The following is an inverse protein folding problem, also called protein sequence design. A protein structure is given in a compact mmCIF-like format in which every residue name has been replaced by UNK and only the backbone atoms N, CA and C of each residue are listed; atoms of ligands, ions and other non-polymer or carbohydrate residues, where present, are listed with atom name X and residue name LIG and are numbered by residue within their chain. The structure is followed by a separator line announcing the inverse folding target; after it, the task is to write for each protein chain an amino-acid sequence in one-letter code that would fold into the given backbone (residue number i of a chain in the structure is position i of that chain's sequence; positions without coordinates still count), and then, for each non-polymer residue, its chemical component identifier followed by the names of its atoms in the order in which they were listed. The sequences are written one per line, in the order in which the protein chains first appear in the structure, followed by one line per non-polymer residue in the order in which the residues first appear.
data_IF_926740014436
#
_entry.id   IF_926740014436
#
_cell.length_a   1.000
_cell.length_b   1.000
_cell.length_c   1.000
_cell.angle_alpha   90.00
_cell.angle_beta   90.00
_cell.angle_gamma   90.00
#
_symmetry.space_group_name_H-M   'P 1'
#
loop_
_entity.id
_entity.type
_entity.pdbx_description
1 polymer ?
#
# COMPACT_ATOMS: atom_id res chain seq x y z
N UNK A 1 4.64 -12.99 26.80
CA UNK A 1 3.71 -13.13 27.39
C UNK A 1 2.56 -12.82 25.73
N UNK A 2 2.07 -13.37 24.88
CA UNK A 2 1.44 -13.05 23.73
C UNK A 2 0.43 -11.89 24.14
N UNK A 3 0.23 -10.74 23.66
CA UNK A 3 -0.29 -9.92 24.05
C UNK A 3 -2.03 -10.27 22.96
N UNK A 4 -3.23 -9.50 23.32
CA UNK A 4 -4.29 -9.54 22.63
C UNK A 4 -3.90 -9.34 21.13
N UNK A 5 -4.62 -9.97 20.59
CA UNK A 5 -4.59 -10.57 19.04
C UNK A 5 -4.27 -9.07 18.18
N UNK A 6 -3.12 -8.97 17.19
CA UNK A 6 -3.04 -7.97 16.60
C UNK A 6 -3.72 -7.92 15.09
N UNK A 7 -5.00 -7.52 14.62
CA UNK A 7 -5.22 -7.60 13.52
C UNK A 7 -3.97 -6.60 12.25
N UNK A 8 -3.89 -7.28 11.39
CA UNK A 8 -3.48 -6.34 10.21
C UNK A 8 -3.75 -4.90 9.80
N UNK A 9 -3.41 -4.32 9.74
CA UNK A 9 -3.67 -2.68 9.81
C UNK A 9 -4.19 -2.26 8.24
N UNK A 10 -5.02 -2.71 7.42
CA UNK A 10 -5.44 -2.35 6.52
C UNK A 10 -6.11 -1.12 6.53
N UNK A 11 -5.01 0.10 6.68
CA UNK A 11 -5.88 1.38 7.00
C UNK A 11 -5.07 2.48 5.96
N UNK A 12 -5.72 3.87 6.18
CA UNK A 12 -4.95 4.87 5.57
C UNK A 12 -3.61 5.26 5.99
N UNK A 13 -3.04 4.53 7.23
CA UNK A 13 -1.77 5.01 7.36
C UNK A 13 -0.79 3.59 7.52
N UNK A 14 -0.80 3.21 7.42
CA UNK A 14 0.05 1.95 7.14
C UNK A 14 0.35 1.04 5.90
N UNK A 15 1.61 0.56 5.04
CA UNK A 15 1.80 0.66 4.39
C UNK A 15 2.71 -0.49 4.25
N UNK A 16 2.91 -1.83 3.52
CA UNK A 16 4.11 -2.88 2.72
C UNK A 16 4.64 -2.39 1.76
N UNK A 17 6.14 -2.41 1.66
CA UNK A 17 6.78 -2.34 1.07
C UNK A 17 7.55 -3.15 0.15
N UNK A 18 7.30 -4.13 -1.35
CA UNK A 18 7.57 -5.30 -1.70
C UNK A 18 8.12 -5.29 -2.92
N UNK A 19 8.75 -6.31 -3.09
CA UNK A 19 9.09 -6.51 -5.10
C UNK A 19 9.15 -7.52 -5.70
N UNK A 20 8.97 -8.15 -6.66
CA UNK A 20 8.82 -8.81 -7.20
C UNK A 20 9.64 -9.08 -8.58
N UNK A 21 10.77 -10.45 -8.81
CA UNK A 21 11.57 -10.34 -9.98
C UNK A 21 10.89 -11.53 -10.80
N UNK A 22 10.66 -10.81 -11.72
CA UNK A 22 10.29 -12.04 -13.08
C UNK A 22 11.64 -12.38 -13.95
N UNK A 23 11.87 -13.70 -13.80
CA UNK A 23 12.92 -14.36 -14.68
C UNK A 23 12.13 -14.86 -15.80
N UNK A 24 12.04 -14.52 -16.75
CA UNK A 24 11.77 -14.98 -17.73
C UNK A 24 12.78 -15.21 -18.52
N UNK A 25 13.39 -16.43 -19.51
CA UNK A 25 14.67 -16.63 -20.03
C UNK A 25 14.70 -15.23 -20.94
N UNK A 26 13.75 -14.31 -21.66
CA UNK A 26 13.74 -13.28 -22.11
C UNK A 26 13.65 -12.17 -21.76
N UNK A 27 12.92 -12.08 -20.54
CA UNK A 27 13.04 -10.28 -20.03
C UNK A 27 13.31 -10.64 -18.56
N UNK A 28 13.79 -9.86 -17.93
CA UNK A 28 14.45 -9.78 -16.62
C UNK A 28 13.87 -8.28 -16.28
N UNK A 29 12.27 -8.47 -15.84
CA UNK A 29 11.75 -7.45 -14.90
C UNK A 29 11.52 -7.42 -13.36
N UNK A 30 12.03 -6.42 -13.20
CA UNK A 30 12.19 -6.58 -11.49
C UNK A 30 10.87 -5.44 -10.93
N UNK A 31 10.34 -5.68 -10.14
CA UNK A 31 8.99 -4.65 -9.81
C UNK A 31 9.18 -4.56 -8.49
N UNK A 32 9.24 -2.88 -7.67
CA UNK A 32 9.08 -2.38 -7.00
C UNK A 32 7.80 -2.25 -6.88
N UNK A 33 7.13 -2.23 -5.37
CA UNK A 33 5.54 -1.32 -5.44
C UNK A 33 5.44 -1.42 -3.68
N UNK A 34 4.46 -0.96 -3.51
CA UNK A 34 3.56 -0.31 -2.12
C UNK A 34 2.50 -0.76 -2.21
N UNK A 35 2.19 -1.39 -1.23
CA UNK A 35 0.73 -2.19 -0.91
C UNK A 35 0.31 -1.09 0.05
N UNK A 36 -1.37 0.23 -0.24
CA UNK A 36 -2.19 0.79 0.47
C UNK A 36 -3.44 0.63 0.25
N UNK A 37 -3.96 1.02 1.21
CA UNK A 37 -5.55 0.94 1.91
C UNK A 37 -6.26 1.77 0.69
N UNK A 38 -7.32 0.61 0.20
CA UNK A 38 -7.98 2.09 -0.94
C UNK A 38 -9.28 2.18 -0.11
N UNK A 39 -10.19 1.17 0.35
CA UNK A 39 -11.27 1.66 0.62
C UNK A 39 -12.12 0.04 1.31
N UNK A 40 -12.60 -0.07 2.26
CA UNK A 40 -13.63 -1.39 2.80
C UNK A 40 -14.85 -1.60 1.27
N UNK A 41 -15.01 -2.56 1.05
CA UNK A 41 -16.10 -3.05 0.39
C UNK A 41 -16.81 -4.13 0.58
N UNK A 42 -17.93 -4.41 0.01
CA UNK A 42 -18.93 -5.29 0.48
C UNK A 42 -18.88 -6.40 -0.51
N UNK A 43 -18.72 -7.67 -0.25
CA UNK A 43 -18.76 -8.68 -1.59
C UNK A 43 -19.71 -10.04 -1.16
N UNK A 44 -21.11 -10.17 -1.41
CA UNK A 44 -21.45 -11.49 -1.14
C UNK A 44 -21.40 -11.75 0.33
N UNK A 45 -22.12 -10.23 0.58
CA UNK A 45 -22.51 -9.85 2.39
C UNK A 45 -21.05 -9.82 3.46
N UNK A 46 -19.87 -10.04 3.19
CA UNK A 46 -19.02 -9.93 3.52
C UNK A 46 -17.92 -8.35 3.58
N UNK A 47 -17.68 -8.04 4.30
CA UNK A 47 -16.74 -6.66 4.06
C UNK A 47 -15.42 -7.54 3.78
N UNK A 48 -14.68 -7.13 3.57
CA UNK A 48 -12.78 -6.74 2.89
C UNK A 48 -12.84 -4.89 2.87
N UNK A 49 -11.68 -5.29 3.51
CA UNK A 49 -10.25 -4.34 3.06
C UNK A 49 -9.98 -4.26 1.62
N UNK A 50 -10.42 -3.57 0.44
CA UNK A 50 -9.73 -3.37 -0.87
C UNK A 50 -8.27 -2.24 -0.06
N UNK A 51 -7.20 -3.36 -0.94
CA UNK A 51 -5.55 -2.29 -0.80
C UNK A 51 -5.63 -2.67 -2.74
N UNK A 52 -4.37 -1.29 -2.77
CA UNK A 52 -3.96 -1.59 -4.47
C UNK A 52 -2.51 -1.31 -3.92
N UNK A 53 -1.70 -2.45 -4.58
CA UNK A 53 0.04 -2.12 -5.02
C UNK A 53 -0.04 -0.78 -6.15
N UNK A 54 0.81 -0.46 -5.88
CA UNK A 54 1.35 0.90 -6.55
C UNK A 54 3.32 1.10 -6.69
N UNK A 55 3.36 0.54 -7.78
CA UNK A 55 5.08 0.63 -7.57
C UNK A 55 5.76 0.65 -9.69
N UNK A 56 6.89 0.89 -9.57
CA UNK A 56 7.67 0.74 -10.38
C UNK A 56 8.50 -0.54 -11.14
N UNK A 57 8.31 -0.98 -12.68
CA UNK A 57 9.03 -1.41 -13.11
C UNK A 57 10.32 -1.58 -13.94
N UNK A 58 10.96 -2.09 -13.20
CA UNK A 58 13.02 -2.13 -13.64
C UNK A 58 12.98 -3.39 -14.80
N UNK A 59 13.67 -2.90 -15.89
CA UNK A 59 13.94 -4.29 -17.02
C UNK A 59 15.14 -3.80 -17.88
N UNK A 60 15.39 -4.67 -18.45
CA UNK A 60 16.58 -4.41 -19.22
C UNK A 60 15.62 -4.29 -21.23
N UNK A 61 16.78 -3.00 -21.84
CA UNK A 61 16.18 -2.50 -23.12
C UNK A 61 15.62 -3.64 -24.19
N UNK A 62 15.72 -4.84 -23.32
CA UNK A 62 15.09 -5.98 -24.93
C UNK A 62 13.69 -6.03 -24.81
N UNK A 63 12.90 -5.78 -23.73
CA UNK A 63 11.90 -6.29 -23.32
C UNK A 63 10.92 -5.21 -22.56
N UNK A 64 10.20 -4.30 -23.26
CA UNK A 64 9.69 -3.21 -22.12
C UNK A 64 8.78 -4.00 -21.18
N UNK A 65 9.16 -3.46 -19.88
CA UNK A 65 8.19 -3.96 -18.69
C UNK A 65 7.02 -2.77 -18.92
N UNK A 66 6.20 -3.18 -18.48
CA UNK A 66 5.38 -2.43 -17.83
C UNK A 66 5.18 -1.55 -17.07
N UNK A 67 5.23 -0.28 -17.02
CA UNK A 67 5.45 0.78 -16.40
C UNK A 67 5.37 0.79 -15.19
N UNK A 68 3.62 0.58 -15.14
CA UNK A 68 2.89 0.27 -13.70
C UNK A 68 2.30 -0.73 -13.61
N UNK A 69 2.26 -1.03 -12.24
CA UNK A 69 2.04 -2.20 -11.68
C UNK A 69 1.28 -1.57 -10.38
N UNK A 70 -0.23 -1.71 -11.41
CA UNK A 70 -1.38 -1.76 -10.31
C UNK A 70 -2.33 -3.22 -10.12
N UNK A 71 -2.28 -3.21 -9.10
CA UNK A 71 -3.28 -4.44 -8.53
C UNK A 71 -4.14 -4.59 -7.45
N UNK A 72 -5.28 -4.63 -7.25
CA UNK A 72 -5.83 -4.76 -6.63
C UNK A 72 -6.16 -6.03 -5.72
N UNK A 73 -6.46 -5.65 -4.44
CA UNK A 73 -6.85 -6.82 -3.58
C UNK A 73 -8.03 -7.01 -3.06
N UNK A 74 -8.09 -7.86 -2.02
CA UNK A 74 -9.06 -7.89 -0.82
C UNK A 74 -9.35 -8.90 0.15
N UNK A 75 -9.11 -8.42 1.60
CA UNK A 75 -8.76 -9.17 2.35
C UNK A 75 -9.67 -8.81 3.30
N UNK A 76 -10.17 -10.17 4.09
CA UNK A 76 -11.22 -10.03 5.16
C UNK A 76 -10.06 -10.82 6.25
N UNK A 77 -10.85 -10.05 7.64
CA UNK A 77 -10.27 -10.99 9.06
C UNK A 77 -11.30 -10.95 9.76
N UNK A 78 -11.30 -12.19 10.32
CA UNK A 78 -11.81 -12.58 11.35
C UNK A 78 -11.21 -12.57 12.49
N UNK A 79 -11.46 -11.31 13.38
CA UNK A 79 -10.58 -11.27 14.47
C UNK A 79 -11.28 -12.17 15.60
N UNK A 80 -12.39 -12.35 15.51
CA UNK A 80 -12.42 -13.36 16.58
C UNK A 80 -11.98 -14.84 16.23
N UNK A 81 -11.87 -15.32 15.32
CA UNK A 81 -10.89 -16.48 15.01
C UNK A 81 -9.44 -16.34 14.79
N UNK A 82 -9.19 -15.23 14.67
CA UNK A 82 -7.89 -14.76 14.68
C UNK A 82 -7.42 -15.22 13.21
N UNK A 83 -7.63 -15.36 12.00
CA UNK A 83 -7.82 -15.64 10.71
C UNK A 83 -8.07 -14.42 9.93
N UNK A 84 -7.51 -14.79 8.43
CA UNK A 84 -7.44 -13.66 7.73
C UNK A 84 -7.58 -14.80 5.96
N UNK A 85 -8.22 -13.70 5.25
CA UNK A 85 -8.45 -14.26 4.03
C UNK A 85 -8.66 -13.24 2.83
N UNK A 86 -8.51 -13.65 2.09
CA UNK A 86 -8.23 -13.13 0.62
C UNK A 86 -9.12 -13.82 -1.06
N UNK A 87 -9.04 -12.84 -1.16
CA UNK A 87 -9.93 -13.03 -2.74
C UNK A 87 -8.86 -13.32 -3.86
N UNK A 88 -9.30 -14.58 -4.53
CA UNK A 88 -8.62 -15.02 -5.55
C UNK A 88 -8.93 -14.43 -6.90
N UNK A 89 -8.24 -14.42 -7.40
CA UNK A 89 -9.39 -13.65 -9.38
C UNK A 89 -10.71 -14.04 -9.50
N UNK A 90 -11.12 -14.59 -8.95
CA UNK A 90 -12.11 -15.57 -9.53
C UNK A 90 -13.09 -15.41 -8.42
N UNK A 91 -12.84 -13.93 -7.34
CA UNK A 91 -13.54 -13.52 -6.17
C UNK A 91 -13.53 -15.34 -5.37
N UNK A 92 -13.29 -16.38 -5.58
CA UNK A 92 -13.38 -17.28 -4.52
C UNK A 92 -12.41 -16.41 -3.12
N UNK A 93 -12.78 -17.27 -1.68
CA UNK A 93 -12.19 -16.57 -0.40
C UNK A 93 -11.19 -17.61 -0.22
N UNK A 94 -9.98 -17.32 0.15
CA UNK A 94 -9.19 -18.20 0.43
C UNK A 94 -8.50 -18.33 1.68
N UNK A 95 -7.95 -19.16 2.47
CA UNK A 95 -7.40 -19.16 3.80
C UNK A 95 -5.96 -18.23 3.55
N UNK A 96 -5.31 -17.24 4.15
CA UNK A 96 -4.05 -16.54 4.43
C UNK A 96 -3.19 -17.08 5.19
N UNK A 97 -3.47 -16.75 6.21
CA UNK A 97 -3.55 -16.80 8.39
C UNK A 97 -3.90 -17.73 9.19
N UNK A 98 -3.68 -18.01 10.02
CA UNK A 98 -4.94 -18.78 11.13
C UNK A 98 -3.46 -18.41 12.52
N UNK A 99 -3.86 -17.72 13.33
CA UNK A 99 -2.63 -17.07 14.43
C UNK A 99 -3.67 -17.91 15.59
N UNK A 100 -4.54 -19.08 15.83
CA UNK A 100 -5.07 -19.46 16.76
C UNK A 100 -4.32 -20.67 17.00
N UNK A 101 -3.20 -21.15 16.33
CA UNK A 101 -2.63 -22.34 15.81
C UNK A 101 -1.22 -22.54 16.72
N UNK A 102 -1.27 -23.72 17.49
CA UNK A 102 0.32 -23.80 18.44
C UNK A 102 1.13 -24.44 17.51
N UNK A 103 2.36 -24.87 18.02
CA UNK A 103 3.34 -25.74 17.37
C UNK A 103 3.28 -26.98 17.28
N UNK A 104 3.13 -27.52 16.26
CA UNK A 104 2.74 -29.39 15.52
C UNK A 104 1.57 -28.53 15.33
N UNK A 105 0.55 -28.25 15.34
CA UNK A 105 -0.35 -28.18 13.86
C UNK A 105 -0.72 -27.46 12.57
N UNK A 106 -1.35 -28.02 12.35
CA UNK A 106 -1.63 -27.79 10.78
C UNK A 106 -2.77 -27.05 10.21
N UNK A 107 -2.30 -26.40 9.36
CA UNK A 107 -3.35 -25.31 8.92
C UNK A 107 -3.47 -24.98 6.97
N UNK A 108 -4.47 -24.67 6.91
CA UNK A 108 -4.25 -24.28 5.15
C UNK A 108 -3.88 -22.48 5.27
N UNK A 109 -3.20 -22.37 3.51
CA UNK A 109 -2.67 -21.19 3.19
C UNK A 109 -2.61 -21.50 1.54
N UNK A 110 -3.30 -20.23 1.35
CA UNK A 110 -3.52 -20.78 -0.54
C UNK A 110 -1.96 -19.93 -0.84
N UNK A 111 -1.78 -20.22 -2.21
CA UNK A 111 -0.65 -20.68 -2.67
C UNK A 111 -0.86 -19.78 -3.92
N UNK A 112 -0.85 -18.45 -4.59
CA UNK A 112 -1.56 -18.22 -6.24
C UNK A 112 -0.73 -18.90 -7.01
N UNK A 113 0.91 -19.31 -7.25
CA UNK A 113 1.07 -19.95 -8.03
C UNK A 113 0.77 -21.29 -8.52
N UNK A 114 0.45 -22.01 -7.27
CA UNK A 114 -0.30 -23.29 -7.60
C UNK A 114 -1.94 -23.56 -7.78
N UNK A 115 -2.12 -22.22 -7.33
CA UNK A 115 -3.85 -21.70 -7.77
C UNK A 115 -4.48 -22.67 -6.42
N UNK A 116 -3.91 -23.00 -5.50
CA UNK A 116 -4.58 -23.96 -4.59
C UNK A 116 -3.97 -23.42 -2.85
N UNK A 117 -4.58 -24.28 -2.06
CA UNK A 117 -4.75 -24.83 -0.80
C UNK A 117 -3.77 -25.17 -0.24
N UNK A 118 -2.51 -25.48 0.44
CA UNK A 118 -2.10 -26.37 0.46
C UNK A 118 -1.41 -26.05 2.26
N UNK A 119 -1.10 -27.36 2.95
CA UNK A 119 -1.33 -27.67 4.23
C UNK A 119 0.15 -26.92 4.80
N UNK A 120 0.33 -26.55 5.68
CA UNK A 120 1.48 -26.63 6.18
C UNK A 120 1.25 -26.49 8.27
N UNK A 121 2.42 -26.66 8.49
CA UNK A 121 2.91 -27.28 9.90
C UNK A 121 3.29 -26.18 10.65
N UNK A 122 2.93 -25.63 11.77
CA UNK A 122 3.30 -24.88 12.59
C UNK A 122 4.35 -25.00 13.39
N UNK A 123 5.77 -24.50 13.09
CA UNK A 123 6.83 -25.15 14.06
C UNK A 123 7.40 -24.77 14.90
N UNK A 124 7.06 -23.48 14.87
CA UNK A 124 7.79 -22.50 15.99
C UNK A 124 6.58 -21.26 16.19
N UNK A 125 6.61 -21.08 17.31
CA UNK A 125 6.29 -19.90 18.38
C UNK A 125 6.58 -19.14 19.11
N UNK A 126 6.82 -18.03 19.02
CA UNK A 126 7.47 -16.46 19.47
C UNK A 126 7.01 -15.63 19.81
N UNK A 127 7.89 -14.81 19.95
CA UNK A 127 7.36 -13.22 19.89
C UNK A 127 8.61 -12.29 19.23
N UNK A 128 8.24 -11.03 18.11
CA UNK A 128 9.23 -10.36 18.09
C UNK A 128 8.80 -8.96 17.92
N UNK A 129 9.81 -8.09 18.30
CA UNK A 129 9.32 -6.21 18.82
C UNK A 129 9.66 -5.95 17.66
N UNK A 130 8.82 -4.97 17.32
CA UNK A 130 9.03 -3.83 16.53
C UNK A 130 9.87 -3.01 16.48
N UNK A 131 9.87 -1.70 15.85
CA UNK A 131 10.47 -0.47 16.58
C UNK A 131 10.31 0.18 17.31
N UNK A 132 8.68 0.16 17.17
CA UNK A 132 7.73 0.79 18.66
C UNK A 132 7.64 0.53 19.38
N UNK A 133 8.55 -0.55 20.05
CA UNK A 133 8.98 -0.91 21.02
C UNK A 133 7.57 -2.46 21.05
N UNK A 134 6.84 -2.68 20.25
CA UNK A 134 5.67 -3.77 20.56
C UNK A 134 5.86 -5.11 20.41
N UNK A 135 5.48 -6.22 21.07
CA UNK A 135 5.80 -7.64 20.71
C UNK A 135 4.60 -8.14 19.87
N UNK A 136 5.03 -8.87 18.97
CA UNK A 136 3.72 -9.47 17.93
C UNK A 136 4.24 -10.74 17.71
N UNK A 137 2.65 -11.60 18.04
CA UNK A 137 3.30 -13.18 17.48
C UNK A 137 3.89 -13.35 16.32
N UNK A 138 5.19 -14.12 16.55
CA UNK A 138 5.65 -15.17 15.38
C UNK A 138 5.74 -16.05 15.09
N UNK A 139 5.00 -17.06 13.81
CA UNK A 139 5.14 -18.49 13.82
C UNK A 139 5.76 -18.64 12.52
N UNK A 140 6.57 -19.96 12.71
CA UNK A 140 7.51 -20.47 11.76
C UNK A 140 6.49 -21.69 10.70
N UNK A 141 6.19 -21.86 9.91
CA UNK A 141 5.33 -22.44 9.14
C UNK A 141 6.28 -23.27 8.22
N UNK A 142 6.25 -24.68 7.81
CA UNK A 142 6.32 -25.36 7.14
C UNK A 142 5.48 -26.29 6.18
N UNK A 143 6.46 -26.61 4.94
CA UNK A 143 5.50 -28.17 4.16
C UNK A 143 6.51 -29.02 3.80
N UNK A 144 6.87 -29.67 4.52
CA UNK A 144 8.27 -30.57 4.06
C UNK A 144 9.74 -29.88 3.86
N UNK A 145 10.49 -30.50 2.96
CA UNK A 145 11.72 -28.98 2.77
C UNK A 145 11.40 -28.32 1.53
N UNK A 146 9.86 -28.08 1.03
CA UNK A 146 9.60 -27.58 0.20
C UNK A 146 9.54 -26.07 0.30
N UNK A 147 8.42 -25.76 1.33
CA UNK A 147 8.45 -24.27 1.80
C UNK A 147 8.65 -24.10 3.35
N UNK A 148 9.08 -23.11 3.98
CA UNK A 148 9.11 -22.08 5.15
C UNK A 148 9.13 -20.79 5.13
N UNK A 149 8.26 -20.68 5.69
CA UNK A 149 7.90 -18.51 5.80
C UNK A 149 7.63 -18.45 7.07
N UNK A 150 7.63 -17.01 7.90
CA UNK A 150 7.19 -16.95 8.87
C UNK A 150 6.45 -15.77 8.86
N UNK A 151 5.09 -15.94 9.76
CA UNK A 151 4.08 -14.92 9.98
C UNK A 151 3.79 -14.13 11.16
N UNK A 152 3.49 -12.76 11.23
CA UNK A 152 3.71 -12.09 11.99
C UNK A 152 2.27 -11.44 12.06
N UNK A 153 1.48 -11.57 13.80
CA UNK A 153 0.43 -10.98 13.73
C UNK A 153 0.51 -9.23 13.33
N UNK A 154 -0.32 -8.49 12.82
CA UNK A 154 -0.18 -7.08 12.39
C UNK A 154 0.90 -6.81 11.17
N UNK A 155 1.16 -7.78 10.68
CA UNK A 155 2.09 -7.86 8.83
C UNK A 155 1.70 -8.57 7.94
N UNK A 156 1.21 -9.98 8.74
CA UNK A 156 1.74 -11.17 7.64
C UNK A 156 2.74 -11.46 7.49
N UNK A 157 3.21 -12.15 6.32
CA UNK A 157 4.06 -12.88 6.14
C UNK A 157 5.57 -12.32 5.57
N UNK A 158 6.69 -13.24 6.38
CA UNK A 158 8.22 -12.32 5.51
C UNK A 158 8.29 -12.65 4.76
N UNK A 159 8.05 -13.70 3.86
CA UNK A 159 8.17 -14.01 2.68
C UNK A 159 6.74 -13.69 1.87
N UNK A 160 7.17 -12.95 0.95
CA UNK A 160 5.42 -12.66 -0.17
C UNK A 160 4.63 -11.33 0.79
N UNK A 161 5.13 -10.66 2.09
CA UNK A 161 4.75 -9.59 2.72
C UNK A 161 3.29 -9.91 3.15
N UNK A 162 2.07 -9.25 2.90
CA UNK A 162 0.75 -9.20 3.04
C UNK A 162 0.21 -10.63 2.38
N UNK A 163 0.99 -10.64 1.38
CA UNK A 163 0.05 -12.34 0.50
C UNK A 163 0.29 -13.56 0.97
N UNK A 164 1.90 -13.84 1.65
CA UNK A 164 2.01 -14.78 2.10
C UNK A 164 2.66 -15.86 1.44
N UNK A 165 3.56 -15.61 0.01
CA UNK A 165 4.55 -16.09 -0.53
C UNK A 165 3.48 -16.37 -2.11
N UNK A 166 3.71 -15.83 -3.67
CA UNK A 166 3.85 -16.15 -4.90
C UNK A 166 5.04 -16.77 -4.62
N UNK A 167 5.27 -18.14 -4.76
CA UNK A 167 6.15 -19.31 -4.86
C UNK A 167 7.37 -18.89 -4.79
N UNK A 168 8.79 -19.11 -4.41
CA UNK A 168 9.93 -19.57 -4.99
C UNK A 168 9.58 -21.15 -5.66
N UNK A 169 9.49 -20.89 -7.28
CA UNK A 169 9.91 -22.41 -8.15
C UNK A 169 11.22 -21.89 -9.03
N UNK A 170 11.83 -22.79 -9.40
CA UNK A 170 12.97 -22.43 -9.75
C UNK A 170 13.14 -22.13 -10.79
N UNK A 171 12.34 -21.08 -11.57
CA UNK A 171 12.34 -20.44 -12.74
C UNK A 171 11.22 -19.24 -12.88
N UNK A 172 10.91 -18.86 -11.80
CA UNK A 172 10.17 -17.49 -12.25
C UNK A 172 9.37 -16.88 -10.58
N UNK A 173 9.49 -15.43 -9.87
CA UNK A 173 8.85 -14.43 -9.05
C UNK A 173 8.68 -14.94 -7.71
N UNK A 174 10.14 -14.76 -6.99
CA UNK A 174 9.79 -14.73 -5.87
C UNK A 174 9.18 -12.85 -5.20
N UNK A 175 8.53 -12.94 -4.58
CA UNK A 175 8.01 -11.88 -3.99
C UNK A 175 8.62 -11.40 -2.77
N UNK A 176 9.88 -10.28 -2.51
CA UNK A 176 10.45 -10.09 -1.70
C UNK A 176 9.52 -9.05 -0.76
N UNK A 177 9.51 -8.94 0.25
CA UNK A 177 9.32 -8.12 1.23
C UNK A 177 10.16 -7.42 2.15
N UNK A 178 10.17 -6.15 1.74
CA UNK A 178 10.64 -5.04 2.17
C UNK A 178 10.70 -4.83 3.64
N UNK A 179 9.88 -4.13 4.13
CA UNK A 179 9.17 -3.47 5.14
C UNK A 179 7.60 -3.12 5.53
N UNK A 180 7.85 -2.64 6.30
CA UNK A 180 6.20 -2.44 6.98
C UNK A 180 5.96 -0.80 7.68
N UNK A 181 5.61 0.18 7.68
CA UNK A 181 5.12 1.54 8.49
C UNK A 181 4.23 2.18 8.55
N UNK A 182 4.32 3.26 8.79
CA UNK A 182 3.20 4.46 9.22
C UNK A 182 3.69 5.11 8.23
N UNK A 183 2.73 6.12 7.61
CA UNK A 183 2.75 6.96 6.43
C UNK A 183 2.85 8.76 7.42
N UNK A 184 1.98 8.70 8.50
CA UNK A 184 1.90 9.83 9.40
C UNK A 184 2.00 9.72 10.84
N UNK A 185 3.18 9.73 12.20
CA UNK A 185 4.14 9.92 11.07
C UNK A 185 4.81 8.96 10.03
N UNK A 186 5.53 9.44 9.22
CA UNK A 186 6.58 8.46 8.88
C UNK A 186 7.50 7.73 9.88
N UNK A 187 7.22 6.47 9.76
CA UNK A 187 7.82 5.40 10.79
C UNK A 187 8.02 4.08 10.20
N UNK A 188 9.36 3.32 9.98
CA UNK A 188 9.34 1.90 9.79
C UNK A 188 9.47 1.22 10.90
N UNK A 189 7.79 -0.06 10.78
CA UNK A 189 8.03 -0.43 12.06
C UNK A 189 8.47 -1.93 11.98
N UNK A 190 8.48 -2.27 10.94
CA UNK A 190 9.69 -3.40 10.75
C UNK A 190 10.06 -3.91 9.40
N UNK A 191 11.19 -4.26 9.35
CA UNK A 191 12.20 -4.33 8.02
C UNK A 191 13.30 -5.20 8.17
N UNK A 192 13.40 -5.88 6.57
CA UNK A 192 14.94 -6.90 6.70
C UNK A 192 15.68 -6.32 6.16
N UNK A 193 15.61 -4.88 6.07
CA UNK A 193 17.04 -4.26 5.76
C UNK A 193 17.55 -4.78 4.27
N UNK A 194 16.95 -4.78 3.34
CA UNK A 194 17.38 -5.16 2.34
C UNK A 194 17.32 -4.29 1.11
N UNK A 195 16.54 -3.24 1.49
CA UNK A 195 15.95 -1.98 0.56
C UNK A 195 15.20 -0.99 1.42
N UNK A 196 15.91 0.35 1.15
CA UNK A 196 15.19 1.41 1.61
C UNK A 196 13.12 1.01 2.05
N UNK A 197 12.57 1.63 2.58
CA UNK A 197 11.48 1.64 3.28
C UNK A 197 10.46 2.48 2.63
N UNK A 198 11.06 3.30 1.70
CA UNK A 198 10.18 4.03 0.69
C UNK A 198 10.54 3.87 -0.80
N UNK A 199 8.95 3.75 -1.80
CA UNK A 199 9.37 3.70 -3.18
C UNK A 199 9.68 4.91 -3.57
N UNK A 200 11.54 5.22 -4.39
CA UNK A 200 11.50 6.15 -4.88
C UNK A 200 11.44 6.38 -6.26
N UNK A 201 10.10 7.35 -6.22
CA UNK A 201 9.32 7.34 -7.78
C UNK A 201 9.95 8.77 -8.04
N UNK A 202 11.58 8.75 -8.59
CA UNK A 202 11.58 9.57 -8.92
C UNK A 202 11.76 9.64 -10.64
N UNK A 203 10.26 10.37 -10.59
CA UNK A 203 9.29 9.53 -12.18
C UNK A 203 8.39 10.49 -12.02
N UNK A 204 8.34 12.15 -12.37
CA UNK A 204 7.16 12.44 -12.98
C UNK A 204 7.10 12.32 -14.32
N UNK A 205 5.46 11.34 -14.05
CA UNK A 205 4.97 10.93 -15.44
C UNK A 205 3.36 10.79 -14.72
N UNK A 206 2.36 11.24 -14.62
CA UNK A 206 1.21 11.26 -14.70
C UNK A 206 0.11 10.23 -15.21
N UNK A 207 -1.06 10.33 -15.23
CA UNK A 207 -1.99 9.60 -15.42
C UNK A 207 -2.09 8.05 -15.11
N UNK A 208 -2.87 8.36 -13.77
CA UNK A 208 -4.22 7.40 -13.35
C UNK A 208 -5.06 8.19 -13.05
N UNK A 209 -6.16 8.40 -15.07
CA UNK A 209 -7.16 8.48 -14.72
C UNK A 209 -8.85 7.94 -14.34
N UNK A 210 -8.25 7.53 -12.98
CA UNK A 210 -9.83 7.14 -12.46
C UNK A 210 -10.00 7.80 -11.46
N UNK A 211 -10.29 9.06 -11.49
CA UNK A 211 -11.07 9.70 -10.85
C UNK A 211 -10.27 11.60 -10.13
N UNK A 212 -9.69 11.79 -10.91
CA UNK A 212 -8.95 13.15 -10.61
C UNK A 212 -10.79 13.93 -10.84
N UNK A 213 -10.82 14.56 -9.32
CA UNK A 213 -12.10 15.71 -8.93
C UNK A 213 -11.60 17.10 -9.50
N UNK A 214 -10.12 17.35 -9.57
CA UNK A 214 -9.69 18.52 -9.91
C UNK A 214 -8.38 18.57 -10.38
N UNK A 215 -8.18 19.46 -11.83
CA UNK A 215 -6.93 19.84 -12.20
C UNK A 215 -6.51 21.16 -11.78
N UNK A 216 -5.42 21.30 -11.97
CA UNK A 216 -4.09 21.87 -10.91
C UNK A 216 -2.98 22.50 -11.66
N UNK A 217 -3.02 23.21 -12.12
CA UNK A 217 -1.70 23.85 -13.03
C UNK A 217 -1.20 25.69 -13.57
N UNK A 218 -0.44 26.24 -13.83
CA UNK A 218 0.86 25.07 -14.06
C UNK A 218 1.54 24.57 -12.93
N UNK A 219 2.48 23.66 -12.97
CA UNK A 219 3.04 22.78 -11.83
C UNK A 219 4.66 22.99 -12.19
N UNK A 220 5.45 23.90 -11.19
CA UNK A 220 5.73 24.91 -10.96
C UNK A 220 5.25 26.29 -11.40
N UNK A 221 4.96 27.10 -10.13
CA UNK A 221 3.81 27.95 -10.16
C UNK A 221 4.79 29.90 -10.54
N UNK A 222 5.05 30.56 -10.89
CA UNK A 222 5.54 31.97 -10.73
C UNK A 222 4.81 32.83 -10.07
N UNK A 223 3.51 33.06 -10.57
CA UNK A 223 2.62 34.10 -9.65
C UNK A 223 0.85 33.79 -9.73
N UNK A 224 0.73 32.75 -10.63
CA UNK A 224 -0.92 32.25 -10.83
C UNK A 224 -1.18 31.19 -10.56
N UNK A 225 -2.07 30.35 -10.15
CA UNK A 225 -2.28 28.92 -10.19
C UNK A 225 -3.34 28.86 -10.17
N UNK A 226 -3.99 27.82 -11.27
CA UNK A 226 -5.56 27.90 -11.69
C UNK A 226 -5.47 26.01 -10.90
N UNK A 227 -7.12 26.26 -10.51
CA UNK A 227 -7.21 24.84 -9.91
C UNK A 227 -8.95 24.81 -10.59
N UNK A 228 -9.09 23.75 -11.34
CA UNK A 228 -10.78 23.20 -11.85
C UNK A 228 -10.67 21.91 -11.72
N UNK A 229 -12.04 22.07 -11.47
CA UNK A 229 -13.22 20.87 -10.55
C UNK A 229 -13.68 20.25 -12.09
N UNK A 230 -12.77 18.46 -11.64
CA UNK A 230 -13.84 17.96 -12.92
C UNK A 230 -14.32 16.85 -12.19
N UNK A 231 -15.90 17.27 -12.92
CA UNK A 231 -17.07 15.99 -12.22
C UNK A 231 -17.68 16.82 -10.43
N UNK A 232 -19.11 16.79 -10.64
CA UNK A 232 -20.16 16.94 -9.74
C UNK A 232 -19.45 17.51 -9.17
N UNK A 233 -19.24 19.29 -9.01
CA UNK A 233 -19.15 20.43 -8.30
C UNK A 233 -20.27 20.57 -7.44
N UNK A 234 -19.87 20.37 -6.48
CA UNK A 234 -20.76 20.94 -5.23
C UNK A 234 -20.43 22.21 -4.26
N UNK A 235 -21.25 23.33 -4.43
CA UNK A 235 -21.26 24.70 -3.84
C UNK A 235 -20.79 24.24 -2.25
N UNK A 236 -20.95 23.35 -1.50
CA UNK A 236 -21.06 23.37 -0.16
C UNK A 236 -19.99 22.52 0.54
N UNK A 237 -19.12 23.65 1.14
CA UNK A 237 -18.13 23.26 2.20
C UNK A 237 -16.93 23.17 0.93
N UNK A 238 -16.61 23.37 0.42
CA UNK A 238 -15.38 23.80 -0.44
C UNK A 238 -14.58 24.67 -0.12
N UNK A 239 -13.13 24.15 0.49
CA UNK A 239 -12.05 24.53 0.63
C UNK A 239 -10.42 24.62 0.25
N UNK A 240 -10.05 25.71 -0.33
CA UNK A 240 -8.62 25.41 -0.61
C UNK A 240 -7.80 26.27 0.88
N UNK A 241 -7.26 25.16 0.62
CA UNK A 241 -5.81 25.62 1.58
C UNK A 241 -4.53 25.47 1.49
N UNK A 242 -3.47 26.65 1.49
CA UNK A 242 -2.07 26.36 1.39
C UNK A 242 -0.87 26.31 2.87
N UNK A 243 -0.29 25.29 2.42
CA UNK A 243 0.65 25.50 3.49
C UNK A 243 2.09 25.52 3.54
N UNK A 244 3.48 25.87 3.75
CA UNK A 244 4.15 25.73 3.71
C UNK A 244 4.91 24.00 4.55
N UNK A 245 6.41 24.07 4.06
CA UNK A 245 6.85 23.09 4.35
C UNK A 245 7.08 23.20 6.10
N UNK A 246 6.37 23.42 7.00
CA UNK A 246 6.47 23.61 8.13
C UNK A 246 5.02 23.39 8.55
N UNK A 247 3.62 22.94 7.55
CA UNK A 247 2.48 22.62 7.94
C UNK A 247 1.76 23.79 8.26
N UNK A 248 2.23 25.22 8.35
CA UNK A 248 1.45 26.27 8.36
C UNK A 248 0.63 26.80 7.65
N UNK A 249 -0.49 27.10 7.70
CA UNK A 249 -1.55 27.80 6.51
C UNK A 249 -1.52 29.07 6.37
N UNK A 250 -0.33 29.11 5.08
CA UNK A 250 -0.10 30.59 4.56
C UNK A 250 -1.40 31.33 3.31
N UNK A 251 -2.32 30.08 3.05
CA UNK A 251 -3.38 30.97 2.24
C UNK A 251 -5.14 29.91 2.35
N UNK A 252 -6.20 30.34 2.78
CA UNK A 252 -6.99 30.37 2.60
C UNK A 252 -8.48 30.47 2.23
N UNK A 253 -8.82 29.96 1.18
CA UNK A 253 -10.11 30.47 0.71
C UNK A 253 -11.33 29.42 0.95
N UNK A 254 -12.28 29.53 0.79
CA UNK A 254 -13.65 29.08 1.01
C UNK A 254 -14.49 29.63 -0.39
N UNK A 255 -16.04 28.95 -0.84
CA UNK A 255 -17.07 29.01 -1.28
C UNK A 255 -16.20 29.80 -2.68
N UNK A 256 -15.01 29.22 -3.93
CA UNK A 256 -15.09 29.52 -4.46
C UNK A 256 -15.44 28.75 -6.26
N UNK A 257 -15.35 29.15 -7.45
CA UNK A 257 -16.13 28.64 -8.86
C UNK A 257 -15.73 27.33 -8.90
N UNK A 258 -16.08 26.60 -9.58
CA UNK A 258 -15.39 25.50 -10.69
C UNK A 258 -14.36 25.58 -11.14
N UNK A 259 -13.68 26.62 -11.63
CA UNK A 259 -12.38 27.27 -11.80
C UNK A 259 -11.79 28.84 -11.54
N UNK A 260 -11.24 28.31 -11.01
CA UNK A 260 -10.63 29.84 -10.21
C UNK A 260 -8.81 29.40 -10.31
N UNK A 261 -8.14 30.89 -10.49
CA UNK A 261 -7.15 31.09 -10.70
C UNK A 261 -6.93 32.06 -9.15
N UNK A 262 -5.74 31.52 -8.70
CA UNK A 262 -5.31 32.03 -7.08
C UNK A 262 -4.04 32.78 -7.78
N UNK A 263 -3.89 33.78 -7.17
CA UNK A 263 -2.57 34.91 -6.91
C UNK A 263 -1.87 34.39 -5.78
N UNK A 264 -0.73 34.07 -6.35
CA UNK A 264 0.38 33.66 -4.97
C UNK A 264 1.66 34.25 -5.10
N UNK A 265 1.61 35.30 -5.85
CA UNK A 265 2.68 36.63 -5.70
C UNK A 265 3.26 36.78 -4.52
N UNK A 266 2.31 36.86 -3.38
CA UNK A 266 3.11 37.06 -2.37
C UNK A 266 4.15 36.08 -1.37
N UNK A 267 4.40 34.92 -2.46
CA UNK A 267 4.57 33.32 -1.41
C UNK A 267 5.60 33.69 -2.04
N UNK A 268 7.15 33.47 -1.11
CA UNK A 268 8.67 33.26 -1.38
C UNK A 268 8.46 31.33 -1.91
N UNK A 269 9.75 31.66 -3.29
CA UNK A 269 9.93 30.62 -3.51
C UNK A 269 10.56 30.14 -2.58
N UNK A 270 9.75 28.22 -3.26
CA UNK A 270 9.85 26.97 -2.61
C UNK A 270 9.21 26.58 -2.96
N UNK A 271 8.54 25.08 -1.53
CA UNK A 271 7.74 24.23 -1.42
C UNK A 271 6.78 24.44 -0.95
N UNK A 272 5.39 24.13 -0.89
CA UNK A 272 4.01 24.43 -0.64
C UNK A 272 3.17 23.03 -0.53
N UNK A 273 2.32 22.98 0.07
CA UNK A 273 1.03 22.09 -0.13
C UNK A 273 0.40 22.63 -0.08
N UNK A 274 -0.62 22.35 -1.33
CA UNK A 274 -2.12 22.69 -1.77
C UNK A 274 -3.05 21.60 -1.01
N UNK A 275 -4.11 22.08 -0.19
CA UNK A 275 -5.32 21.36 0.10
C UNK A 275 -6.39 21.58 -0.63
N UNK A 276 -6.95 20.53 -0.89
CA UNK A 276 -7.93 20.99 -1.80
C UNK A 276 -9.64 20.03 -1.01
N UNK A 277 -10.47 20.53 -0.55
CA UNK A 277 -11.80 19.72 0.32
C UNK A 277 -12.69 20.29 -0.04
N UNK A 278 -13.65 19.14 -0.22
CA UNK A 278 -15.41 19.51 -0.74
C UNK A 278 -15.91 18.61 0.61
N UNK A 279 -17.09 18.40 0.67
CA UNK A 279 -18.05 17.64 1.61
C UNK A 279 -17.41 16.38 1.91
N UNK A 280 -17.34 15.90 0.75
CA UNK A 280 -16.87 14.30 0.51
C UNK A 280 -15.42 13.83 0.73
N UNK A 281 -14.62 14.67 -0.04
CA UNK A 281 -12.97 14.40 -0.63
C UNK A 281 -12.37 15.54 0.06
N UNK A 282 -10.97 14.93 0.04
CA UNK A 282 -9.90 15.95 0.21
C UNK A 282 -8.69 15.47 0.00
N UNK A 283 -7.83 16.18 -1.20
CA UNK A 283 -7.01 15.76 -1.42
C UNK A 283 -5.51 16.84 -1.35
N UNK A 284 -4.34 16.97 -1.65
CA UNK A 284 -3.37 17.15 -1.25
C UNK A 284 -2.22 17.25 -2.19
N UNK A 285 -1.68 18.30 -2.46
CA UNK A 285 -1.06 18.65 -3.98
C UNK A 285 0.19 18.83 -3.71
N UNK A 286 1.72 18.94 -4.25
CA UNK A 286 2.65 19.54 -3.86
C UNK A 286 2.75 20.77 -4.87
N UNK A 287 2.92 21.85 -4.84
CA UNK A 287 3.33 22.99 -5.30
C UNK A 287 4.97 23.46 -5.64
N UNK A 288 5.30 23.97 -6.41
CA UNK A 288 6.83 24.62 -6.42
C UNK A 288 6.56 25.97 -6.62
N UNK A 289 6.91 26.97 -5.88
CA UNK A 289 6.73 28.76 -6.12
C UNK A 289 8.12 28.57 -6.51
N UNK A 290 8.16 29.12 -7.69
CA UNK A 290 9.62 29.68 -8.35
C UNK A 290 9.83 31.49 -8.35
#
# INVERSE_FOLDING_TARGET
MFSQYKKVPIDTNHYWRQGSVANASVSNCSYEYQIRYVKDTVIASKTYNKYSEFGAAFGNTLSPCSPNHIKNGFLRQDTINKRVFVLDNSFNERPLYNFTKIAGDTMLVYQNNLNANITVTVTTIDSIQFTDGKYHKYQIVVRGSTYQNSFIQGLGAVKGGLYANQGVGFLSSADEFYCFGTILPFSVLYTTNQKPCFLSNVGLKGNSEENEFAKIYPNSVKDKLTIEYLNNYNNSENKISISNSLGQVVFSLKDFASKNELDLSFLSSGLYYLRIKNASEQKAFKIIKE
#
